data_IF_042823687900
#
_entry.id   IF_042823687900
#
_cell.length_a   1.000
_cell.length_b   1.000
_cell.length_c   1.000
_cell.angle_alpha   90.00
_cell.angle_beta   90.00
_cell.angle_gamma   90.00
#
_symmetry.space_group_name_H-M   'P 1'
#
loop_
_entity.id
_entity.type
_entity.pdbx_description
1 polymer ?
#
# COMPACT_ATOMS: atom_id res chain seq x y z
N UNK A 1 1.06 17.33 -1.39
CA UNK A 1 0.93 15.89 -2.64
C UNK A 1 -0.65 16.81 -2.60
N UNK A 2 -1.42 16.37 -3.66
CA UNK A 2 -2.79 16.70 -4.15
C UNK A 2 -3.41 15.15 -4.30
N UNK A 3 -4.60 14.87 -3.28
CA UNK A 3 -5.63 14.19 -3.41
C UNK A 3 -5.90 13.26 -4.79
N UNK A 4 -5.81 12.06 -4.95
CA UNK A 4 -5.44 11.49 -6.70
C UNK A 4 -7.01 10.98 -6.56
N UNK A 5 -8.23 12.49 -6.47
CA UNK A 5 -9.40 12.09 -6.12
C UNK A 5 -9.95 11.31 -5.10
N UNK A 6 -9.38 11.11 -3.88
CA UNK A 6 -9.70 10.41 -2.74
C UNK A 6 -10.14 11.38 -1.75
N UNK A 7 -11.55 10.99 -1.76
CA UNK A 7 -11.91 11.50 -0.18
C UNK A 7 -12.24 10.81 1.17
N UNK A 8 -12.36 11.78 2.28
CA UNK A 8 -12.59 11.26 3.63
C UNK A 8 -13.77 10.21 3.01
N UNK A 9 -13.57 8.97 4.14
CA UNK A 9 -14.95 8.19 3.87
C UNK A 9 -14.88 6.92 2.76
N UNK A 10 -14.15 6.94 1.69
CA UNK A 10 -13.60 6.65 0.64
C UNK A 10 -13.22 5.07 1.04
N UNK A 11 -13.61 4.34 0.88
CA UNK A 11 -13.39 2.37 1.02
C UNK A 11 -12.49 1.70 -0.15
N UNK A 12 -11.05 1.80 -0.22
CA UNK A 12 -10.31 1.03 -1.25
C UNK A 12 -10.21 0.07 -0.99
N UNK A 13 -9.78 -0.73 -1.99
CA UNK A 13 -9.14 -2.29 -1.85
C UNK A 13 -8.02 -1.91 -2.70
N UNK A 14 -7.01 -2.24 -1.61
CA UNK A 14 -5.48 -2.35 -2.20
C UNK A 14 -5.31 -3.75 -3.37
N UNK A 15 -5.08 -2.63 -4.95
CA UNK A 15 -4.03 -3.46 -5.68
C UNK A 15 -2.80 -4.14 -5.81
N UNK A 16 -2.38 -2.86 -5.23
CA UNK A 16 -0.97 -3.45 -5.27
C UNK A 16 -0.37 -2.69 -3.75
N UNK A 17 0.91 -2.92 -3.18
CA UNK A 17 1.22 -2.70 -2.06
C UNK A 17 2.53 -2.45 -2.15
N UNK A 18 3.61 -1.16 -2.14
CA UNK A 18 4.61 -1.17 -1.43
C UNK A 18 5.05 -0.18 -0.44
N UNK A 19 6.29 -0.05 -0.16
CA UNK A 19 7.04 0.43 1.22
C UNK A 19 7.62 1.93 0.64
N UNK A 20 7.27 2.93 0.95
CA UNK A 20 7.94 4.11 1.05
C UNK A 20 9.39 4.42 1.73
N UNK A 21 9.26 3.64 3.07
CA UNK A 21 10.46 4.01 4.27
C UNK A 21 11.25 2.70 3.94
N UNK A 22 11.35 2.03 3.27
CA UNK A 22 12.22 0.75 2.89
C UNK A 22 13.54 1.07 1.93
N UNK A 23 13.92 1.84 2.67
CA UNK A 23 15.37 2.32 1.83
C UNK A 23 16.79 1.62 1.89
N UNK A 24 17.15 0.83 0.68
CA UNK A 24 18.06 0.55 1.07
C UNK A 24 19.38 0.67 -0.24
N UNK A 25 20.40 1.50 0.28
CA UNK A 25 21.37 2.58 -0.61
C UNK A 25 22.41 1.31 -1.08
N UNK A 26 22.21 0.21 -1.30
CA UNK A 26 23.19 -0.98 -1.72
C UNK A 26 22.55 -1.33 -3.28
N UNK A 27 23.18 -1.18 -4.31
CA UNK A 27 22.64 -1.61 -5.70
C UNK A 27 21.93 -3.14 -5.75
N UNK A 28 20.95 -3.23 -6.35
CA UNK A 28 20.11 -4.01 -6.46
C UNK A 28 18.78 -4.86 -5.09
N UNK A 29 19.70 -4.29 -4.20
CA UNK A 29 18.80 -4.20 -2.30
C UNK A 29 17.30 -2.77 -2.98
N UNK A 30 17.38 -2.00 -3.62
CA UNK A 30 16.50 -0.89 -4.04
C UNK A 30 15.15 -1.29 -4.06
N UNK A 31 15.16 -2.56 -4.98
CA UNK A 31 14.12 -3.38 -5.67
C UNK A 31 13.03 -4.32 -3.70
N UNK A 32 14.19 -4.51 -3.76
CA UNK A 32 13.92 -5.39 -1.87
C UNK A 32 13.55 -4.32 -1.10
N UNK A 33 14.18 -3.10 -1.46
CA UNK A 33 13.62 -1.82 0.09
C UNK A 33 11.68 -1.88 -0.30
N UNK A 34 12.02 -1.49 -1.54
CA UNK A 34 10.59 -1.10 -2.13
C UNK A 34 9.51 -2.17 -1.90
N UNK A 35 9.62 -3.39 -2.27
CA UNK A 35 8.75 -4.44 -1.70
C UNK A 35 7.46 -4.49 -2.56
N UNK A 36 7.78 -3.99 -3.35
CA UNK A 36 6.18 -4.46 -4.41
C UNK A 36 5.65 -5.62 -4.67
N UNK A 37 4.21 -5.60 -4.34
CA UNK A 37 3.33 -7.13 -4.51
C UNK A 37 2.01 -6.40 -4.59
N UNK A 38 1.35 -7.35 -5.88
CA UNK A 38 0.10 -7.38 -6.07
C UNK A 38 -0.91 -8.12 -5.07
N UNK A 39 -1.41 -8.03 -4.54
CA UNK A 39 -2.82 -8.49 -3.29
C UNK A 39 -3.71 -9.67 -4.66
N UNK A 40 -4.71 -10.51 -3.80
CA UNK A 40 -5.61 -11.22 -4.55
C UNK A 40 -6.77 -10.20 -5.24
N UNK A 41 -6.60 -10.54 -6.39
CA UNK A 41 -7.66 -10.31 -7.02
C UNK A 41 -8.98 -10.55 -6.77
N UNK A 42 -9.82 -9.97 -6.55
CA UNK A 42 -11.15 -10.13 -6.21
C UNK A 42 -12.22 -9.00 -6.67
N UNK A 43 -12.28 -9.52 -8.12
CA UNK A 43 -13.69 -8.55 -9.10
C UNK A 43 -14.96 -8.21 -8.86
N UNK A 44 -15.43 -9.87 -8.05
CA UNK A 44 -16.63 -9.83 -7.37
C UNK A 44 -17.45 -9.06 -6.24
N UNK A 45 -16.08 -9.33 -5.70
CA UNK A 45 -15.92 -8.36 -3.85
C UNK A 45 -15.94 -6.97 -4.34
N UNK A 46 -15.40 -6.79 -5.17
CA UNK A 46 -15.16 -4.94 -5.95
C UNK A 46 -16.51 -4.67 -6.68
N UNK A 47 -17.24 -4.91 -7.43
CA UNK A 47 -18.33 -5.01 -8.03
C UNK A 47 -19.48 -5.18 -6.92
N UNK A 48 -19.85 -6.36 -5.90
CA UNK A 48 -20.97 -6.29 -5.06
C UNK A 48 -20.64 -5.63 -4.41
N UNK A 49 -19.56 -4.83 -3.68
CA UNK A 49 -20.00 -3.62 -2.54
C UNK A 49 -18.89 -2.48 -2.83
N UNK A 50 -19.01 -2.06 -4.76
CA UNK A 50 -19.00 -0.95 -5.34
C UNK A 50 -17.46 -0.78 -4.84
N UNK A 51 -16.62 -1.47 -4.37
CA UNK A 51 -15.06 -0.56 -3.69
C UNK A 51 -14.36 0.19 -4.78
N UNK A 52 -13.69 1.31 -4.20
CA UNK A 52 -12.67 2.10 -5.39
C UNK A 52 -11.40 0.78 -4.96
N UNK A 53 -10.70 0.85 -5.91
CA UNK A 53 -9.08 0.09 -6.41
C UNK A 53 -8.40 1.24 -6.29
N UNK A 54 -7.16 1.23 -5.68
CA UNK A 54 -6.34 1.67 -5.68
C UNK A 54 -4.40 1.07 -5.08
N UNK A 55 -3.36 2.03 -5.50
CA UNK A 55 -2.20 0.84 -4.71
C UNK A 55 -2.08 1.95 -3.42
N UNK A 56 -1.43 1.35 -2.49
CA UNK A 56 -1.23 1.10 -1.32
C UNK A 56 0.47 1.43 -1.42
N UNK A 57 0.55 2.85 -0.12
CA UNK A 57 2.05 2.83 0.36
C UNK A 57 1.76 2.91 1.78
N UNK A 58 2.90 1.96 2.27
CA UNK A 58 3.21 1.09 3.59
C UNK A 58 4.44 1.96 3.94
N UNK A 59 4.41 2.95 5.58
CA UNK A 59 5.79 3.21 6.10
C UNK A 59 5.24 3.19 7.60
N UNK A 60 6.53 3.37 8.33
CA UNK A 60 6.47 3.39 9.99
C UNK A 60 5.83 4.40 10.35
N UNK A 61 5.94 5.46 10.14
CA UNK A 61 5.83 7.07 10.37
C UNK A 61 4.30 7.36 10.01
N UNK A 62 3.31 8.11 10.91
CA UNK A 62 2.14 8.76 10.10
C UNK A 62 2.40 10.17 9.83
N UNK A 63 3.99 11.11 10.20
CA UNK A 63 4.16 12.39 8.84
C UNK A 63 4.92 11.93 8.06
N UNK A 64 4.76 12.32 6.67
CA UNK A 64 5.31 12.19 5.74
C UNK A 64 6.46 13.21 5.59
N UNK A 65 6.95 13.01 5.24
CA UNK A 65 8.61 13.47 5.17
C UNK A 65 8.61 14.19 3.20
N UNK A 66 9.79 14.68 2.92
CA UNK A 66 9.38 14.88 1.81
C UNK A 66 10.19 13.95 0.65
N UNK A 67 11.13 12.85 1.73
CA UNK A 67 11.20 11.74 0.83
C UNK A 67 10.27 10.56 0.89
N UNK A 68 9.46 10.73 1.68
CA UNK A 68 8.44 9.86 1.95
C UNK A 68 7.69 10.34 0.55
N UNK A 69 6.71 11.48 0.38
CA UNK A 69 6.30 12.07 -0.22
C UNK A 69 6.77 11.42 -1.96
N UNK A 70 8.01 11.76 -2.25
CA UNK A 70 8.36 11.13 -3.46
C UNK A 70 8.50 9.43 -3.63
N UNK A 71 8.84 8.66 -2.79
CA UNK A 71 8.63 7.18 -2.74
C UNK A 71 7.21 7.29 -3.13
N UNK A 72 6.14 7.63 -1.87
CA UNK A 72 4.84 7.37 -2.56
C UNK A 72 4.20 8.11 -3.71
N UNK A 73 4.54 9.07 -4.25
CA UNK A 73 4.36 9.28 -5.91
C UNK A 73 5.33 8.13 -7.02
N UNK A 74 6.38 7.63 -6.43
CA UNK A 74 7.22 7.01 -7.28
C UNK A 74 6.86 5.53 -7.70
N UNK A 75 5.45 5.11 -6.24
CA UNK A 75 4.68 3.88 -6.10
C UNK A 75 3.56 4.13 -6.72
N UNK A 76 3.49 5.15 -7.28
CA UNK A 76 1.80 5.42 -7.72
C UNK A 76 0.72 5.50 -6.68
N UNK A 77 0.63 5.32 -5.32
CA UNK A 77 -0.26 5.06 -4.39
C UNK A 77 -1.49 6.35 -4.37
N UNK A 78 -2.48 5.83 -3.81
CA UNK A 78 -3.76 6.32 -3.49
C UNK A 78 -4.01 6.82 -1.90
N UNK A 79 -3.33 5.43 -1.45
CA UNK A 79 -3.43 5.17 0.13
C UNK A 79 -2.32 5.00 0.66
N UNK A 80 -1.93 6.13 1.46
CA UNK A 80 -0.90 5.83 2.97
C UNK A 80 -0.95 4.84 4.07
N UNK A 81 -0.35 3.50 4.51
CA UNK A 81 -0.91 3.19 5.43
C UNK A 81 0.29 3.25 6.46
N UNK A 82 0.24 2.70 7.35
CA UNK A 82 1.32 2.33 8.42
C UNK A 82 1.59 0.79 9.05
N UNK A 83 0.56 -0.24 8.87
CA UNK A 83 0.23 -1.31 9.43
C UNK A 83 1.18 -2.81 8.70
N UNK A 84 0.50 -2.45 6.90
CA UNK A 84 0.96 -2.86 6.09
C UNK A 84 2.12 -4.32 6.14
N UNK A 85 3.28 -3.21 6.84
CA UNK A 85 4.22 -3.78 6.67
C UNK A 85 4.61 -4.75 7.12
N UNK A 86 4.31 -5.57 8.83
CA UNK A 86 4.62 -6.63 9.35
C UNK A 86 3.56 -7.84 8.82
N UNK A 87 2.46 -7.46 8.16
CA UNK A 87 1.78 -8.94 7.29
C UNK A 87 2.01 -9.21 5.84
N UNK A 88 2.47 -8.30 5.17
CA UNK A 88 3.11 -8.98 3.75
C UNK A 88 4.22 -9.43 4.12
N UNK A 89 5.13 -9.19 5.25
CA UNK A 89 6.94 -9.37 5.43
C UNK A 89 6.58 -10.93 6.30
N UNK A 90 5.58 -10.97 7.45
CA UNK A 90 5.21 -12.36 7.41
C UNK A 90 4.53 -13.26 6.23
N UNK A 91 4.20 -13.12 5.58
CA UNK A 91 3.58 -13.97 4.56
C UNK A 91 4.69 -13.94 3.42
N UNK A 92 5.96 -13.14 3.61
CA UNK A 92 6.71 -13.50 2.74
C UNK A 92 7.72 -14.58 3.44
N UNK A 93 7.44 -15.06 4.67
CA UNK A 93 8.48 -15.96 5.34
C UNK A 93 7.64 -17.32 5.36
N UNK A 94 6.30 -17.13 5.21
CA UNK A 94 5.27 -17.93 5.12
C UNK A 94 5.00 -18.15 3.79
N UNK A 95 5.72 -18.07 2.63
CA UNK A 95 5.50 -18.34 1.18
C UNK A 95 5.66 -19.74 0.88
N UNK A 96 5.25 -21.14 2.01
CA UNK A 96 5.03 -22.36 2.19
C UNK A 96 3.60 -22.21 2.02
N UNK A 97 2.77 -21.42 2.67
CA UNK A 97 1.33 -21.24 2.81
C UNK A 97 0.69 -20.90 1.35
N UNK A 98 -0.72 -21.48 0.69
CA UNK A 98 -1.16 -20.87 -0.18
C UNK A 98 -2.20 -19.72 -0.15
N UNK A 99 -1.69 -19.39 1.22
CA UNK A 99 -2.82 -18.14 1.85
C UNK A 99 -2.97 -16.83 1.00
N UNK A 100 -4.28 -16.74 0.13
CA UNK A 100 -4.38 -15.68 -0.50
C UNK A 100 -4.62 -14.38 0.92
N UNK A 101 -4.07 -13.14 0.33
CA UNK A 101 -4.49 -11.96 1.21
C UNK A 101 -5.18 -10.65 0.72
N UNK A 102 -5.79 -9.99 0.95
CA UNK A 102 -6.28 -8.71 0.55
C UNK A 102 -6.48 -7.46 1.60
N UNK A 103 -6.38 -6.80 1.49
CA UNK A 103 -6.38 -5.04 2.08
C UNK A 103 -7.64 -4.25 2.02
N UNK A 104 -8.78 -3.97 3.13
CA UNK A 104 -9.25 -3.55 2.75
C UNK A 104 -8.89 -1.60 3.53
N UNK A 105 -9.13 -0.61 3.37
CA UNK A 105 -8.74 0.73 3.77
C UNK A 105 -9.84 1.53 4.02
N UNK A 106 -10.29 2.36 5.03
CA UNK A 106 -10.68 3.46 4.67
C UNK A 106 -10.00 4.79 5.13
N UNK A 107 -10.59 5.58 4.11
CA UNK A 107 -9.74 6.94 4.21
C UNK A 107 -9.96 7.64 5.23
N UNK A 108 -9.09 7.62 6.28
CA UNK A 108 -9.60 8.70 7.38
C UNK A 108 -8.93 9.90 6.94
N UNK A 109 -9.30 11.41 7.89
CA UNK A 109 -9.02 12.71 7.06
C UNK A 109 -7.42 12.91 7.18
N UNK A 110 -6.47 12.21 8.11
CA UNK A 110 -5.43 11.74 8.01
C UNK A 110 -4.57 11.45 6.86
N UNK A 111 -5.26 9.77 6.38
CA UNK A 111 -4.52 8.88 5.38
C UNK A 111 -5.32 9.51 3.79
N UNK A 112 -5.92 10.81 3.64
CA UNK A 112 -6.60 11.92 2.72
C UNK A 112 -4.70 12.04 2.03
N UNK A 113 -4.31 12.16 0.70
CA UNK A 113 -3.30 12.60 0.87
C UNK A 113 -3.71 14.01 -0.65
#
# INVERSE_FOLDING_TARGET
>A
MKAKGACVGDIYLASDVAFHDGRILIHVFDTYGVGARRTCFTPNLIKELNLKVGKLSNGNSLEMTPQDETAILANDAIVKDMEENSWIQIKRVEDEEDTQSFSLRVIKPKNIL
#
